data_IF_281720568552
#
_entry.id   IF_281720568552
#
_cell.length_a   1.000
_cell.length_b   1.000
_cell.length_c   1.000
_cell.angle_alpha   90.00
_cell.angle_beta   90.00
_cell.angle_gamma   90.00
#
_symmetry.space_group_name_H-M   'P 1'
#
loop_
_entity.id
_entity.type
_entity.pdbx_description
1 polymer ?
#
# COMPACT_ATOMS: atom_id res chain seq x y z
N UNK A 1 5.68 -0.75 -33.23
CA UNK A 1 5.30 -0.63 -31.82
C UNK A 1 3.83 -1.70 -32.11
N UNK A 2 3.35 -2.12 -32.71
CA UNK A 2 2.36 -3.52 -32.10
C UNK A 2 3.17 -4.96 -31.43
N UNK A 3 4.65 -4.85 -31.67
CA UNK A 3 5.19 -5.95 -30.77
C UNK A 3 5.24 -5.54 -29.09
N UNK A 4 5.51 -3.79 -28.53
CA UNK A 4 5.09 -3.32 -28.02
C UNK A 4 4.19 -3.87 -26.80
N UNK A 5 3.04 -3.43 -27.80
CA UNK A 5 1.70 -3.45 -27.13
C UNK A 5 1.24 -4.75 -26.81
N UNK A 6 1.98 -5.75 -27.24
CA UNK A 6 1.33 -7.45 -26.80
C UNK A 6 2.07 -7.95 -26.32
N UNK A 7 3.66 -7.54 -25.99
CA UNK A 7 4.40 -7.87 -24.67
C UNK A 7 3.80 -7.32 -23.43
N UNK A 8 3.03 -5.78 -23.53
CA UNK A 8 2.68 -5.46 -22.10
C UNK A 8 1.19 -5.90 -21.82
N UNK A 9 0.47 -6.38 -22.85
CA UNK A 9 -0.93 -7.15 -22.60
C UNK A 9 -0.61 -8.67 -21.78
N UNK A 10 0.66 -9.22 -22.35
CA UNK A 10 1.02 -10.59 -22.13
C UNK A 10 1.38 -10.77 -20.87
N UNK A 11 2.37 -9.60 -20.49
CA UNK A 11 2.14 -9.28 -19.02
C UNK A 11 1.83 -8.89 -17.95
N UNK A 12 0.57 -8.46 -17.86
CA UNK A 12 -0.74 -8.33 -17.57
C UNK A 12 -1.58 -9.49 -17.31
N UNK A 13 -1.39 -10.56 -18.26
CA UNK A 13 -1.88 -11.26 -18.01
C UNK A 13 -1.56 -12.57 -16.93
N UNK A 14 0.33 -12.62 -17.15
CA UNK A 14 0.95 -13.25 -16.72
C UNK A 14 0.59 -13.00 -14.92
N UNK A 15 0.57 -11.70 -14.64
CA UNK A 15 0.59 -10.76 -13.32
C UNK A 15 -0.64 -11.46 -13.10
N UNK A 16 -1.72 -11.27 -13.67
CA UNK A 16 -3.31 -11.68 -13.50
C UNK A 16 -3.19 -13.58 -12.84
N UNK A 17 -2.37 -13.78 -13.48
CA UNK A 17 -2.53 -15.52 -13.28
C UNK A 17 -1.36 -15.49 -12.15
N UNK A 18 0.04 -14.92 -11.81
CA UNK A 18 1.04 -15.41 -10.83
C UNK A 18 -0.09 -14.80 -9.43
N UNK A 19 -0.90 -13.56 -9.54
CA UNK A 19 -2.08 -13.21 -8.47
C UNK A 19 -2.98 -14.16 -7.89
N UNK A 20 -3.63 -15.00 -9.23
CA UNK A 20 -4.40 -15.75 -8.73
C UNK A 20 -3.83 -17.29 -8.39
N UNK A 21 -2.97 -17.46 -8.58
CA UNK A 21 -2.01 -18.90 -7.96
C UNK A 21 -1.91 -18.20 -6.69
N UNK A 22 -1.39 -17.38 -6.55
CA UNK A 22 -0.63 -16.96 -4.91
C UNK A 22 -1.70 -16.87 -3.97
N UNK A 23 -3.19 -16.64 -4.69
CA UNK A 23 -3.83 -16.24 -3.72
C UNK A 23 -4.26 -17.22 -3.07
N UNK A 24 -4.66 -18.65 -5.00
CA UNK A 24 -4.77 -19.82 -3.99
C UNK A 24 -4.03 -20.70 -3.15
N UNK A 25 -2.60 -20.44 -3.36
CA UNK A 25 -2.14 -21.42 -2.39
C UNK A 25 -2.22 -20.57 -0.84
N UNK A 26 -2.19 -19.51 -1.06
CA UNK A 26 -2.40 -18.45 0.32
C UNK A 26 -3.40 -19.21 1.08
N UNK A 27 -4.45 -19.52 0.35
CA UNK A 27 -5.87 -19.99 0.91
C UNK A 27 -5.02 -21.62 1.79
N UNK A 28 -4.47 -22.26 1.07
CA UNK A 28 -4.02 -23.41 1.55
C UNK A 28 -3.12 -23.43 2.71
N UNK A 29 -2.39 -22.57 2.77
CA UNK A 29 -1.34 -22.29 3.58
C UNK A 29 -1.74 -21.68 5.06
N UNK A 30 -1.39 -22.21 6.12
CA UNK A 30 -1.47 -21.13 7.35
C UNK A 30 -1.89 -22.48 8.57
N UNK A 31 -1.92 -22.35 9.97
CA UNK A 31 -1.08 -22.96 10.90
C UNK A 31 -2.86 -24.27 10.95
N UNK A 32 -3.94 -23.90 10.66
CA UNK A 32 -4.70 -24.94 10.50
C UNK A 32 -4.84 -25.61 9.16
N UNK A 33 -4.78 -27.04 9.13
CA UNK A 33 -5.08 -27.88 7.71
C UNK A 33 -6.16 -27.49 7.62
N UNK A 34 -6.56 -26.62 5.89
CA UNK A 34 -7.79 -27.01 5.08
C UNK A 34 -7.26 -27.65 4.06
N UNK A 35 -7.88 -29.15 3.66
CA UNK A 35 -7.94 -29.41 2.41
C UNK A 35 -8.53 -28.69 1.55
N UNK A 36 -7.67 -29.15 0.28
CA UNK A 36 -7.73 -28.22 -1.14
C UNK A 36 -9.22 -28.36 -1.50
N UNK A 37 -9.46 -29.52 -1.19
CA UNK A 37 -11.15 -29.82 -1.64
C UNK A 37 -12.15 -29.17 -0.76
N UNK A 38 -12.13 -29.02 0.45
CA UNK A 38 -12.71 -28.63 1.33
C UNK A 38 -12.73 -27.13 1.35
N UNK A 39 -11.91 -26.22 0.86
CA UNK A 39 -11.18 -25.11 0.71
C UNK A 39 -12.82 -24.66 -0.54
N UNK A 40 -12.25 -25.26 -1.61
CA UNK A 40 -13.28 -24.63 -2.88
C UNK A 40 -14.72 -25.11 -2.26
N UNK A 41 -15.11 -26.10 -1.69
CA UNK A 41 -16.72 -26.61 -1.46
C UNK A 41 -17.10 -25.14 -0.19
N UNK A 42 -15.98 -25.17 0.48
CA UNK A 42 -17.01 -23.91 1.33
C UNK A 42 -16.90 -22.57 0.39
N UNK A 43 -16.31 -22.37 -0.03
CA UNK A 43 -16.14 -20.67 -1.25
C UNK A 43 -17.47 -20.98 -1.60
N UNK A 44 -17.45 -22.00 -2.57
CA UNK A 44 -18.92 -22.66 -3.47
C UNK A 44 -19.92 -22.47 -2.58
N UNK A 45 -20.02 -23.17 -1.29
CA UNK A 45 -21.05 -22.59 -0.63
C UNK A 45 -21.57 -21.35 -0.07
N UNK A 46 -20.63 -20.48 0.33
CA UNK A 46 -20.81 -19.08 1.03
C UNK A 46 -21.11 -18.47 -0.18
N UNK A 47 -20.82 -18.83 -1.81
CA UNK A 47 -21.21 -17.83 -2.96
C UNK A 47 -22.63 -18.70 -3.11
N UNK A 48 -23.49 -19.28 -2.64
CA UNK A 48 -24.75 -19.92 -2.55
C UNK A 48 -24.79 -21.06 -3.61
N UNK A 49 -23.97 -21.73 -3.47
CA UNK A 49 -24.00 -22.98 -4.46
C UNK A 49 -24.55 -24.27 -3.58
N UNK A 50 -25.44 -24.89 -4.41
CA UNK A 50 -25.91 -25.86 -3.43
C UNK A 50 -25.17 -26.76 -3.01
N UNK A 51 -24.03 -27.01 -2.14
CA UNK A 51 -23.16 -27.43 -1.97
C UNK A 51 -23.60 -28.05 -0.74
N UNK A 52 -23.49 -29.60 -0.06
CA UNK A 52 -23.81 -30.45 0.70
C UNK A 52 -22.39 -29.99 2.11
N UNK A 53 -22.50 -30.05 3.38
CA UNK A 53 -22.07 -29.35 4.18
C UNK A 53 -21.03 -30.35 4.61
N UNK A 54 -19.64 -30.97 4.31
CA UNK A 54 -18.53 -31.79 4.82
C UNK A 54 -17.67 -31.67 5.74
N UNK A 55 -17.91 -30.46 6.06
CA UNK A 55 -16.38 -29.53 6.57
C UNK A 55 -16.99 -29.09 7.97
N UNK A 56 -16.10 -28.84 8.70
CA UNK A 56 -15.94 -28.72 10.15
C UNK A 56 -16.25 -26.90 10.27
N UNK A 57 -17.01 -26.86 11.38
CA UNK A 57 -17.31 -25.84 11.36
C UNK A 57 -16.26 -24.29 11.80
N UNK A 58 -15.19 -24.93 12.10
CA UNK A 58 -14.03 -24.27 12.53
C UNK A 58 -12.92 -24.11 11.40
N UNK A 59 -13.45 -25.00 9.84
CA UNK A 59 -12.33 -25.01 8.83
C UNK A 59 -13.17 -23.66 8.08
N UNK A 60 -14.30 -23.69 8.23
CA UNK A 60 -15.04 -22.84 7.87
C UNK A 60 -14.92 -21.12 8.41
N UNK A 61 -14.72 -21.24 9.52
CA UNK A 61 -14.40 -19.98 10.47
C UNK A 61 -13.18 -19.68 9.93
N UNK A 62 -12.31 -20.77 9.58
CA UNK A 62 -10.58 -20.03 9.42
C UNK A 62 -10.72 -19.71 7.93
N UNK A 63 -11.64 -20.34 7.00
CA UNK A 63 -11.25 -20.10 5.67
C UNK A 63 -12.19 -18.44 5.73
N UNK A 64 -13.08 -18.12 5.99
CA UNK A 64 -14.00 -17.52 5.74
C UNK A 64 -14.35 -15.85 6.78
N UNK A 65 -13.41 -16.21 8.28
CA UNK A 65 -13.68 -15.19 9.16
C UNK A 65 -12.19 -14.63 9.80
N UNK A 66 -11.07 -15.92 8.70
CA UNK A 66 -9.34 -15.30 9.46
C UNK A 66 -8.79 -15.69 8.13
N UNK A 67 -8.94 -16.03 7.47
CA UNK A 67 -7.83 -15.91 5.62
C UNK A 67 -8.50 -15.33 4.93
N UNK A 68 -10.10 -14.97 4.35
CA UNK A 68 -10.49 -14.41 3.59
C UNK A 68 -10.37 -12.95 3.72
N UNK A 69 -10.73 -12.52 4.93
CA UNK A 69 -10.19 -10.90 4.74
C UNK A 69 -8.68 -10.60 4.90
N UNK A 70 -8.35 -11.45 5.63
CA UNK A 70 -6.52 -11.29 5.37
C UNK A 70 -6.00 -11.32 4.17
N UNK A 71 -5.86 -12.10 3.00
CA UNK A 71 -5.80 -12.29 1.93
C UNK A 71 -5.74 -10.96 1.10
N UNK A 72 -7.52 -10.80 1.25
CA UNK A 72 -8.36 -9.20 0.33
C UNK A 72 -7.71 -8.50 0.89
N UNK A 73 -7.35 -8.07 2.10
CA UNK A 73 -7.08 -7.02 2.65
C UNK A 73 -5.26 -6.82 2.38
N UNK A 74 -4.76 -7.71 2.52
CA UNK A 74 -3.11 -7.95 1.76
C UNK A 74 -3.17 -7.61 0.01
N UNK A 75 -3.96 -8.20 -0.56
CA UNK A 75 -3.96 -7.86 -1.94
C UNK A 75 -4.10 -6.18 -1.98
N UNK A 76 -5.36 -5.75 -1.33
CA UNK A 76 -6.01 -4.49 -1.43
C UNK A 76 -4.74 -3.45 -1.20
N UNK A 77 -4.00 -3.40 -0.06
CA UNK A 77 -3.15 -3.04 0.58
C UNK A 77 -1.96 -2.99 -0.16
N UNK A 78 -1.10 -3.96 -0.84
CA UNK A 78 -0.39 -4.29 -1.74
C UNK A 78 -0.40 -3.23 -2.94
N UNK A 79 -1.45 -3.85 -3.78
CA UNK A 79 -1.83 -3.01 -4.99
C UNK A 79 -1.99 -1.33 -5.03
N UNK A 80 -2.28 -1.34 -3.51
CA UNK A 80 -2.98 0.61 -3.23
C UNK A 80 -1.34 1.32 -2.93
N UNK A 81 -0.29 0.70 -2.36
CA UNK A 81 0.82 1.12 -1.78
C UNK A 81 1.75 1.05 -3.04
N UNK A 82 1.88 0.17 -4.06
CA UNK A 82 2.76 0.19 -5.38
C UNK A 82 1.85 1.18 -6.37
N UNK A 83 0.53 1.14 -6.19
CA UNK A 83 0.20 2.20 -7.41
C UNK A 83 0.44 3.63 -6.75
N UNK A 84 0.33 3.79 -5.55
CA UNK A 84 0.82 5.25 -5.07
C UNK A 84 2.08 5.28 -5.32
N UNK A 85 3.05 4.30 -4.98
CA UNK A 85 4.32 4.76 -5.26
C UNK A 85 4.49 5.40 -6.58
N UNK A 86 4.22 4.17 -7.62
CA UNK A 86 4.19 4.34 -9.28
C UNK A 86 3.83 5.91 -9.43
N UNK A 87 2.43 6.45 -8.99
CA UNK A 87 1.78 7.57 -8.94
C UNK A 87 2.67 8.73 -8.52
N UNK A 88 3.47 8.76 -7.75
CA UNK A 88 4.34 9.80 -6.75
C UNK A 88 5.52 9.48 -7.79
N UNK A 89 6.38 8.88 -8.06
CA UNK A 89 7.57 8.77 -8.62
C UNK A 89 7.08 9.49 -10.84
N UNK A 90 5.94 9.55 -10.76
CA UNK A 90 5.60 10.09 -11.82
C UNK A 90 5.46 11.94 -11.89
N UNK A 91 4.51 12.31 -10.74
CA UNK A 91 4.29 13.54 -9.82
C UNK A 91 5.70 14.29 -9.60
N UNK A 92 6.70 13.14 -8.52
CA UNK A 92 8.05 14.28 -8.26
C UNK A 92 9.49 13.88 -9.59
N UNK A 93 8.72 13.14 -10.82
CA UNK A 93 9.69 13.07 -11.22
C UNK A 93 10.89 12.64 -10.58
N UNK A 94 10.81 11.15 -10.04
CA UNK A 94 11.88 11.20 -9.28
C UNK A 94 11.32 9.30 -8.90
N UNK A 95 12.07 8.60 -9.78
CA UNK A 95 11.85 7.00 -9.32
C UNK A 95 12.02 6.34 -8.19
N UNK A 96 13.12 7.16 -6.84
CA UNK A 96 13.31 6.85 -5.72
C UNK A 96 12.00 8.07 -5.02
N UNK A 97 10.42 8.28 -5.75
CA UNK A 97 9.86 8.85 -4.99
C UNK A 97 8.87 7.45 -3.97
N UNK A 98 8.69 7.57 -3.12
CA UNK A 98 8.18 6.55 -2.20
C UNK A 98 6.62 7.28 -1.85
N UNK A 99 5.31 6.40 -1.46
CA UNK A 99 4.23 7.21 -0.63
C UNK A 99 4.84 7.87 0.36
N UNK A 100 5.55 7.64 1.33
CA UNK A 100 5.76 8.32 2.43
C UNK A 100 6.39 9.89 2.20
N UNK A 101 6.91 10.26 1.06
CA UNK A 101 7.52 11.14 0.83
C UNK A 101 6.62 12.58 1.44
N UNK A 102 5.64 12.71 1.63
CA UNK A 102 4.74 13.90 2.25
C UNK A 102 4.06 13.13 3.43
N UNK A 103 4.79 12.41 4.51
CA UNK A 103 4.52 11.90 5.71
C UNK A 103 3.19 11.18 5.63
N UNK A 104 2.12 10.95 5.38
CA UNK A 104 1.28 10.02 5.65
C UNK A 104 1.32 9.32 6.36
N UNK A 105 2.43 8.37 5.91
CA UNK A 105 2.82 7.10 7.19
C UNK A 105 3.09 7.66 9.14
N UNK A 106 3.64 8.92 8.71
CA UNK A 106 3.64 9.39 9.92
C UNK A 106 2.73 10.61 10.40
N UNK A 107 1.95 10.85 9.71
CA UNK A 107 0.58 11.08 10.77
C UNK A 107 -0.39 9.95 11.09
N UNK A 108 -0.02 8.98 10.37
CA UNK A 108 -0.70 7.53 10.70
C UNK A 108 -0.29 7.34 12.22
N UNK A 109 0.94 7.16 12.00
CA UNK A 109 1.45 6.38 13.12
C UNK A 109 1.38 7.49 15.02
N UNK A 110 1.59 8.65 14.35
CA UNK A 110 0.95 9.66 15.40
C UNK A 110 -0.62 9.55 15.73
N UNK A 111 -1.63 9.12 14.96
CA UNK A 111 -2.73 8.83 15.07
C UNK A 111 -2.99 7.93 16.09
N UNK A 112 -2.66 6.93 15.37
CA UNK A 112 -2.58 5.36 16.13
C UNK A 112 -1.84 5.72 17.54
N UNK A 113 -1.04 6.38 17.41
CA UNK A 113 -0.04 6.29 18.80
C UNK A 113 -1.19 7.17 19.96
N UNK A 114 -1.57 8.00 19.74
CA UNK A 114 -2.60 9.03 20.24
C UNK A 114 -4.07 8.27 20.97
N UNK A 115 -4.34 7.59 19.76
CA UNK A 115 -5.47 6.24 20.05
C UNK A 115 -5.18 5.16 21.02
N UNK A 116 -3.85 4.88 20.93
CA UNK A 116 -3.48 3.84 21.52
C UNK A 116 -3.37 4.11 23.39
N UNK A 117 -3.19 5.37 23.00
CA UNK A 117 -2.56 6.16 24.42
C UNK A 117 -3.93 6.76 25.13
N UNK A 118 -4.82 6.86 24.46
CA UNK A 118 -6.04 7.39 24.93
C UNK A 118 -7.04 6.24 25.45
N UNK A 119 -6.41 5.12 24.85
CA UNK A 119 -7.57 3.30 25.20
C UNK A 119 -8.61 3.31 24.33
N UNK A 120 -8.69 3.78 23.25
CA UNK A 120 -9.17 3.73 22.78
C UNK A 120 -10.01 2.23 22.08
N UNK A 121 -10.68 2.07 21.50
CA UNK A 121 -11.09 0.84 20.40
C UNK A 121 -9.92 0.45 19.38
N UNK A 122 -9.94 -0.95 18.52
CA UNK A 122 -9.55 -1.36 17.18
C UNK A 122 -9.73 -0.25 16.70
N UNK A 123 -11.01 -0.04 16.42
CA UNK A 123 -11.68 0.20 14.47
C UNK A 123 -11.24 2.10 15.16
N UNK A 124 -11.58 2.96 16.52
CA UNK A 124 -11.02 4.16 16.65
C UNK A 124 -9.71 4.35 16.06
N UNK A 125 -8.61 3.48 16.47
CA UNK A 125 -7.53 3.28 16.35
C UNK A 125 -7.16 3.33 14.77
N UNK A 126 -7.72 2.51 13.99
CA UNK A 126 -7.66 2.59 12.57
C UNK A 126 -8.54 4.04 11.76
N UNK A 127 -9.41 4.71 12.38
CA UNK A 127 -9.87 6.01 12.06
C UNK A 127 -9.25 7.24 12.04
N UNK A 128 -8.62 7.28 13.92
CA UNK A 128 -7.29 8.25 13.95
C UNK A 128 -6.21 8.19 13.28
N UNK A 129 -5.31 6.93 12.89
CA UNK A 129 -4.87 7.29 12.24
C UNK A 129 -4.82 7.19 10.95
N UNK A 130 -6.31 6.93 9.68
CA UNK A 130 -6.91 7.57 8.33
C UNK A 130 -6.63 9.21 8.59
N UNK A 131 -7.29 9.31 9.45
CA UNK A 131 -7.84 10.91 9.79
C UNK A 131 -6.26 12.00 10.16
N UNK A 132 -5.13 11.58 10.68
CA UNK A 132 -4.22 12.37 10.77
C UNK A 132 -3.43 12.16 9.47
N UNK A 133 -3.49 11.27 9.01
CA UNK A 133 -2.45 10.73 7.76
C UNK A 133 -3.30 11.78 6.52
N UNK A 134 -4.03 12.03 6.73
CA UNK A 134 -4.81 12.68 5.47
C UNK A 134 -4.72 14.12 6.22
N UNK A 135 -4.92 14.53 7.32
CA UNK A 135 -4.30 16.12 7.74
C UNK A 135 -3.13 16.41 7.84
N UNK A 136 -1.84 15.12 7.49
CA UNK A 136 -0.65 15.37 7.44
C UNK A 136 -0.55 15.68 5.82
N UNK A 137 -0.65 14.98 5.02
CA UNK A 137 -0.63 15.15 3.60
C UNK A 137 -1.52 16.67 3.33
N UNK A 138 -2.86 17.31 4.07
CA UNK A 138 -3.62 18.13 3.93
C UNK A 138 -2.37 19.52 4.47
N UNK A 139 -2.02 19.57 5.70
CA UNK A 139 -1.02 20.78 6.04
C UNK A 139 0.11 20.66 4.82
N UNK A 140 0.86 19.68 4.60
CA UNK A 140 2.02 19.51 3.83
C UNK A 140 1.49 20.42 2.33
N UNK A 141 0.35 20.05 1.87
CA UNK A 141 -0.31 20.71 0.23
C UNK A 141 -0.28 21.93 0.91
N UNK A 142 -0.86 22.57 2.05
CA UNK A 142 -0.93 23.78 1.78
C UNK A 142 -0.48 24.84 2.70
N UNK A 143 0.64 24.59 2.94
CA UNK A 143 2.00 25.05 3.14
C UNK A 143 3.46 25.01 1.68
N UNK A 144 3.04 23.86 0.75
CA UNK A 144 3.80 23.79 -0.38
C UNK A 144 3.03 24.76 -1.28
N UNK A 145 1.88 24.98 -0.97
CA UNK A 145 0.43 25.97 -1.93
C UNK A 145 1.17 27.33 -1.95
N UNK A 146 1.65 27.73 -0.76
CA UNK A 146 2.24 28.91 -0.25
C UNK A 146 3.76 29.60 -0.44
N UNK A 147 4.37 28.44 -0.28
CA UNK A 147 5.75 28.44 -0.45
C UNK A 147 6.29 29.35 -1.93
N UNK A 148 7.27 30.28 -1.96
CA UNK A 148 7.54 30.72 -3.26
C UNK A 148 8.40 29.62 -3.98
N UNK A 149 9.05 29.64 -5.39
CA UNK A 149 9.67 28.69 -6.07
C UNK A 149 9.17 27.48 -6.76
N UNK A 150 9.59 26.75 -6.55
CA UNK A 150 9.32 25.45 -7.63
C UNK A 150 8.64 24.33 -6.33
N UNK A 151 6.98 24.43 -6.81
CA UNK A 151 6.17 23.20 -6.52
C UNK A 151 6.30 22.39 -5.79
N UNK A 152 7.40 20.96 -6.84
CA UNK A 152 7.74 19.89 -6.69
C UNK A 152 8.85 20.06 -4.84
N UNK A 153 9.95 20.67 -5.01
CA UNK A 153 10.61 20.83 -4.17
C UNK A 153 9.60 21.77 -2.51
N UNK A 154 9.46 22.53 -3.32
CA UNK A 154 8.24 22.75 -1.88
C UNK A 154 6.93 21.85 -1.19
N UNK A 155 6.81 20.56 -2.08
CA UNK A 155 6.70 19.74 -1.80
C UNK A 155 7.31 18.57 -0.82
N UNK A 156 8.23 18.40 -0.78
CA UNK A 156 9.44 17.63 -0.32
C UNK A 156 9.83 18.06 0.85
N UNK A 157 10.26 19.57 0.47
CA UNK A 157 10.42 19.89 1.82
C UNK A 157 9.33 20.41 2.94
N UNK A 158 8.05 20.71 2.48
CA UNK A 158 7.27 20.79 3.44
C UNK A 158 6.62 19.32 4.05
N UNK A 159 6.84 18.31 3.67
CA UNK A 159 6.67 16.71 3.52
C UNK A 159 7.47 16.50 4.67
N UNK A 160 9.03 16.53 4.48
CA UNK A 160 9.99 16.42 5.43
C UNK A 160 9.59 16.87 6.88
N UNK A 161 9.45 18.44 6.86
CA UNK A 161 8.97 19.28 7.99
C UNK A 161 7.90 18.64 9.11
N UNK A 162 6.58 18.66 8.17
CA UNK A 162 5.28 18.16 8.69
C UNK A 162 5.81 16.50 9.28
N UNK A 163 6.29 15.87 8.40
CA UNK A 163 6.70 14.27 9.04
C UNK A 163 7.65 14.70 10.33
N UNK A 164 8.58 15.47 10.05
CA UNK A 164 9.02 15.53 11.73
C UNK A 164 8.60 15.63 12.92
N UNK A 165 7.03 16.81 12.72
CA UNK A 165 7.22 17.04 13.61
C UNK A 165 6.01 15.96 14.12
N UNK A 166 5.15 14.97 13.48
CA UNK A 166 4.33 14.10 13.49
C UNK A 166 5.29 13.11 14.42
N UNK A 167 6.13 12.84 13.75
CA UNK A 167 7.48 11.79 14.15
C UNK A 167 7.90 12.30 15.77
N UNK A 168 7.92 13.63 16.25
CA UNK A 168 8.31 14.10 17.33
C UNK A 168 7.50 14.00 18.46
N UNK A 169 6.25 14.09 17.69
CA UNK A 169 5.05 13.76 19.06
C UNK A 169 4.58 12.12 18.73
N UNK A 170 5.12 11.28 17.96
CA UNK A 170 4.81 9.95 17.98
C UNK A 170 5.98 9.64 19.58
N UNK A 171 7.00 9.96 19.25
CA UNK A 171 8.16 10.26 19.88
C UNK A 171 7.80 10.54 21.79
N UNK A 172 6.99 11.58 22.04
CA UNK A 172 6.03 11.99 22.94
C UNK A 172 5.36 11.21 23.40
N UNK A 173 4.99 10.70 23.03
CA UNK A 173 3.75 9.89 23.25
C UNK A 173 4.19 8.43 23.52
N UNK A 174 5.36 7.38 22.83
CA UNK A 174 5.80 6.51 23.55
C UNK A 174 6.73 7.04 24.61
N UNK A 175 7.01 8.28 25.21
CA UNK A 175 7.26 8.68 26.50
C UNK A 175 6.55 8.75 27.64
N UNK A 176 5.28 9.04 27.64
CA UNK A 176 4.34 9.07 28.32
C UNK A 176 3.57 7.88 28.55
N UNK A 177 3.51 6.99 27.49
CA UNK A 177 2.79 5.68 27.70
C UNK A 177 2.95 5.28 28.43
N UNK A 178 1.99 4.30 28.88
CA UNK A 178 2.21 2.91 30.03
C UNK A 178 3.40 1.83 29.32
N UNK A 179 4.80 1.53 30.55
CA UNK A 179 5.43 0.66 29.53
C UNK A 179 5.05 -0.94 29.35
N UNK A 180 3.98 -1.20 29.58
CA UNK A 180 3.79 -2.60 30.27
C UNK A 180 2.42 -2.78 29.04
N UNK A 181 1.93 -2.27 28.70
CA UNK A 181 0.50 -2.46 27.50
C UNK A 181 0.70 -1.17 26.49
N UNK A 182 0.79 -0.03 26.72
CA UNK A 182 0.16 1.39 25.63
C UNK A 182 1.85 1.40 24.61
N UNK A 183 3.17 1.40 25.49
CA UNK A 183 3.96 0.90 24.65
C UNK A 183 4.23 0.32 23.91
N UNK A 184 4.13 -1.23 24.05
CA UNK A 184 4.69 -2.55 23.43
C UNK A 184 3.25 -2.52 22.39
N UNK A 185 1.96 -2.14 22.56
CA UNK A 185 0.82 -2.02 21.56
C UNK A 185 1.11 -0.83 20.38
N UNK A 186 1.32 0.35 20.66
CA UNK A 186 2.12 1.40 19.51
C UNK A 186 3.62 0.90 19.11
N UNK A 187 4.00 0.34 19.90
CA UNK A 187 5.32 -0.27 19.04
C UNK A 187 5.48 -1.32 17.92
N UNK A 188 4.20 -2.91 18.47
CA UNK A 188 4.09 -2.90 17.12
C UNK A 188 3.05 -2.79 16.17
N UNK A 189 2.01 -1.95 16.64
CA UNK A 189 1.22 -1.10 15.46
C UNK A 189 2.20 -0.08 14.59
N UNK A 190 3.00 0.39 15.05
CA UNK A 190 4.58 0.73 14.30
C UNK A 190 5.03 -0.15 13.05
N UNK A 191 5.34 -1.51 14.06
CA UNK A 191 6.10 -2.46 12.55
C UNK A 191 5.35 -2.92 11.32
N UNK A 192 3.36 -2.50 11.75
CA UNK A 192 3.26 -2.94 10.40
C UNK A 192 2.72 -4.68 10.56
N UNK A 193 1.15 -4.58 10.35
CA UNK A 193 0.50 -6.60 10.41
C UNK A 193 -0.81 -6.76 9.76
N UNK A 194 -0.90 -7.66 9.58
CA UNK A 194 -2.15 -7.66 9.08
C UNK A 194 -3.19 -8.82 9.71
N UNK A 195 -2.41 -9.07 11.27
CA UNK A 195 -2.73 -10.02 11.80
C UNK A 195 -4.23 -9.90 12.56
N UNK A 196 -4.37 -8.08 12.59
CA UNK A 196 -6.01 -8.09 12.78
C UNK A 196 -7.19 -8.08 12.04
N UNK A 197 -6.73 -8.32 10.57
CA UNK A 197 -7.79 -8.24 9.52
C UNK A 197 -9.06 -8.87 9.72
N UNK A 198 -10.02 -8.14 9.56
CA UNK A 198 -11.60 -8.30 10.00
C UNK A 198 -11.80 -7.63 8.74
N UNK A 199 -13.52 -8.53 8.56
CA UNK A 199 -14.81 -7.90 7.34
C UNK A 199 -14.39 -6.66 7.56
N UNK A 200 -14.85 -6.06 8.60
CA UNK A 200 -15.24 -4.90 9.48
C UNK A 200 -13.97 -3.96 8.50
N UNK A 201 -12.39 -4.28 9.20
CA UNK A 201 -11.22 -3.29 8.63
C UNK A 201 -10.99 -3.05 6.94
N UNK A 202 -11.54 -4.39 6.38
CA UNK A 202 -11.94 -4.53 4.67
C UNK A 202 -12.99 -3.68 4.16
N UNK A 203 -14.09 -3.58 4.83
CA UNK A 203 -15.07 -2.54 4.16
C UNK A 203 -14.99 -1.25 4.27
N UNK A 204 -13.97 -1.05 5.56
CA UNK A 204 -13.58 0.79 5.74
C UNK A 204 -12.23 1.21 5.25
N UNK A 205 -11.68 0.22 4.87
CA UNK A 205 -10.44 0.53 3.87
C UNK A 205 -10.72 0.54 2.48
N UNK A 206 -11.86 -0.79 1.98
CA UNK A 206 -12.07 -0.44 0.95
C UNK A 206 -12.49 0.43 0.13
N UNK A 207 -13.77 1.72 0.45
CA UNK A 207 -14.36 2.48 0.05
C UNK A 207 -13.00 3.82 -0.27
N UNK A 208 -12.58 4.28 0.53
CA UNK A 208 -10.88 4.79 0.30
C UNK A 208 -10.14 4.50 -0.83
N UNK A 209 -9.96 3.36 -0.81
CA UNK A 209 -8.90 2.64 -1.43
C UNK A 209 -9.41 2.80 -2.84
N UNK A 210 -10.53 2.58 -3.07
CA UNK A 210 -11.45 2.53 -4.37
C UNK A 210 -11.47 3.66 -4.78
N UNK A 211 -11.89 4.59 -4.26
CA UNK A 211 -12.17 6.19 -4.80
C UNK A 211 -10.71 7.11 -4.86
N UNK A 212 -9.55 6.41 -4.44
CA UNK A 212 -8.23 6.83 -4.97
C UNK A 212 -7.78 5.90 -5.75
N UNK A 213 -8.18 5.01 -6.33
CA UNK A 213 -7.48 4.01 -7.18
C UNK A 213 -7.95 4.07 -8.61
N UNK A 214 -9.52 4.11 -8.25
CA UNK A 214 -10.03 4.36 -9.75
C UNK A 214 -10.17 5.74 -10.48
N UNK A 215 -9.86 6.60 -9.80
CA UNK A 215 -9.36 8.12 -10.83
C UNK A 215 -7.89 7.90 -11.41
N UNK A 216 -7.39 7.12 -10.78
CA UNK A 216 -6.00 6.73 -11.12
C UNK A 216 -5.50 6.11 -12.13
N UNK A 217 -6.47 4.81 -12.20
CA UNK A 217 -6.99 4.21 -13.45
C UNK A 217 -6.97 5.33 -14.24
N UNK A 218 -7.95 5.93 -14.54
CA UNK A 218 -8.71 6.68 -15.66
C UNK A 218 -7.73 7.68 -15.91
N UNK A 219 -6.99 8.14 -14.87
CA UNK A 219 -5.83 9.76 -15.61
C UNK A 219 -4.17 9.06 -15.67
N UNK A 220 -4.36 7.08 -15.76
CA UNK A 220 -3.34 7.06 -15.94
C UNK A 220 -2.21 7.12 -17.19
N UNK A 221 -3.00 7.50 -18.19
CA UNK A 221 -2.65 8.43 -19.55
C UNK A 221 -1.56 9.23 -19.32
N UNK A 222 -2.47 10.25 -18.55
CA UNK A 222 -2.14 11.68 -18.18
C UNK A 222 -0.52 11.92 -17.55
N UNK A 223 -0.47 10.56 -16.68
CA UNK A 223 0.99 10.53 -15.67
C UNK A 223 1.90 10.86 -16.79
N UNK A 224 2.44 10.16 -17.75
CA UNK A 224 2.85 10.13 -19.07
C UNK A 224 3.74 11.36 -19.41
N UNK A 225 2.47 12.60 -19.67
CA UNK A 225 2.59 13.96 -19.77
C UNK A 225 3.43 14.97 -18.42
N UNK A 226 3.22 14.07 -17.28
CA UNK A 226 3.60 14.97 -15.97
C UNK A 226 5.40 14.31 -16.02
N UNK A 227 5.76 13.48 -16.82
CA UNK A 227 7.36 12.81 -16.47
C UNK A 227 7.95 13.75 -17.72
N UNK A 228 6.98 14.41 -18.42
CA UNK A 228 7.91 15.30 -19.50
C UNK A 228 7.86 17.22 -19.15
N UNK A 229 7.57 17.40 -18.56
CA UNK A 229 7.33 18.46 -17.14
C UNK A 229 6.08 19.35 -17.38
N UNK A 230 6.14 20.55 -16.79
CA UNK A 230 5.18 21.26 -16.35
C UNK A 230 4.51 22.16 -17.84
N UNK A 231 5.42 22.42 -18.36
CA UNK A 231 5.72 23.56 -19.91
C UNK A 231 5.69 22.56 -21.14
N UNK A 232 5.45 21.42 -21.04
CA UNK A 232 5.48 20.87 -22.03
C UNK A 232 4.20 19.69 -21.70
N UNK A 233 3.27 19.18 -20.69
CA UNK A 233 2.62 19.22 -20.35
C UNK A 233 1.86 19.79 -20.59
N UNK A 234 1.53 21.34 -20.19
CA UNK A 234 0.74 22.75 -20.67
C UNK A 234 0.65 22.94 -22.36
N UNK A 235 1.69 22.64 -23.00
CA UNK A 235 1.62 22.74 -25.15
C UNK A 235 0.64 21.46 -25.21
N UNK A 236 0.36 20.39 -24.74
CA UNK A 236 -0.25 19.41 -24.44
C UNK A 236 -1.70 19.47 -23.97
N UNK A 237 -1.71 20.58 -23.71
CA UNK A 237 -3.62 21.14 -23.12
C UNK A 237 -3.83 20.53 -21.22
N UNK A 238 -3.05 20.48 -20.93
CA UNK A 238 -2.95 19.56 -19.85
C UNK A 238 -2.09 20.62 -18.49
N UNK A 239 -3.26 21.03 -17.45
CA UNK A 239 -3.07 21.60 -16.50
C UNK A 239 -2.49 21.01 -15.12
N UNK A 240 -0.87 20.82 -15.60
CA UNK A 240 0.24 19.75 -14.71
C UNK A 240 -0.79 20.47 -13.00
N UNK A 241 -0.25 21.45 -12.52
CA UNK A 241 -0.59 21.53 -11.18
C UNK A 241 -2.08 21.05 -10.68
N UNK A 242 -3.06 21.38 -11.69
CA UNK A 242 -4.46 20.60 -11.08
C UNK A 242 -4.12 19.31 -11.22
N UNK A 243 -3.58 18.35 -12.15
CA UNK A 243 -3.40 16.71 -12.55
C UNK A 243 -2.84 16.41 -11.23
N UNK A 244 -1.63 17.26 -10.97
CA UNK A 244 -0.14 16.66 -9.56
C UNK A 244 -0.92 16.93 -8.23
N UNK A 245 -2.29 17.43 -8.53
CA UNK A 245 -3.11 17.83 -7.12
C UNK A 245 -4.33 16.84 -7.06
N UNK A 246 -4.43 16.32 -8.08
CA UNK A 246 -5.18 15.10 -7.90
C UNK A 246 -4.87 14.05 -7.56
N UNK A 247 -3.57 13.41 -8.14
CA UNK A 247 -2.49 12.30 -8.28
C UNK A 247 -1.97 12.39 -6.60
N UNK A 248 -1.96 13.56 -6.28
CA UNK A 248 -1.22 13.52 -4.58
C UNK A 248 -2.74 13.28 -3.87
N UNK A 249 -3.89 13.79 -3.87
CA UNK A 249 -5.07 13.34 -3.62
C UNK A 249 -5.15 11.87 -3.39
N UNK A 250 -5.75 11.25 -4.48
CA UNK A 250 -5.87 10.10 -4.53
C UNK A 250 -4.91 9.03 -4.14
N UNK A 251 -3.40 9.28 -4.55
CA UNK A 251 -2.57 8.34 -4.13
C UNK A 251 -2.15 8.86 -2.83
N UNK A 252 -2.64 9.65 -1.90
CA UNK A 252 -2.70 10.02 0.08
C UNK A 252 -3.37 9.14 0.26
N UNK A 253 -5.03 9.72 -0.50
CA UNK A 253 -6.26 8.40 0.37
C UNK A 253 -5.78 7.12 0.24
N UNK A 254 -5.32 6.43 -0.67
CA UNK A 254 -5.24 4.75 -0.96
C UNK A 254 -3.67 4.61 -0.01
N UNK A 255 -2.55 5.58 0.09
CA UNK A 255 -1.78 5.17 1.22
C UNK A 255 -2.36 4.81 2.98
N UNK A 256 -3.09 6.66 3.01
CA UNK A 256 -3.61 6.36 4.44
C UNK A 256 -4.68 5.37 4.63
N UNK A 257 -5.52 4.81 3.88
CA UNK A 257 -6.06 3.57 3.74
C UNK A 257 -5.71 2.63 3.89
N UNK A 258 -4.49 2.82 3.14
CA UNK A 258 -4.26 0.90 3.47
C UNK A 258 -2.83 1.13 4.91
N UNK A 259 -2.24 2.07 5.40
CA UNK A 259 -1.30 2.22 6.73
C UNK A 259 -2.63 2.45 7.75
N UNK A 260 -3.68 3.14 7.47
CA UNK A 260 -4.32 2.57 9.17
C UNK A 260 -5.04 1.27 9.52
N UNK A 261 -4.92 0.42 8.53
CA UNK A 261 -5.49 -0.95 8.12
C UNK A 261 -3.81 -2.36 8.75
N UNK A 262 -3.19 -1.68 8.15
CA UNK A 262 -2.28 -2.46 8.46
C UNK A 262 -0.98 -1.98 8.80
N UNK A 263 -1.17 -0.82 9.89
CA UNK A 263 0.39 -0.04 9.89
C UNK A 263 0.85 0.11 9.09
N UNK A 264 2.41 0.31 9.51
CA UNK A 264 3.51 1.19 8.35
C UNK A 264 4.24 0.02 8.08
N UNK A 265 4.23 -0.35 6.41
CA UNK A 265 4.65 -1.07 5.59
C UNK A 265 5.35 -0.01 4.35
N UNK A 266 6.43 -0.42 4.55
CA UNK A 266 7.71 0.63 3.50
C UNK A 266 8.24 -0.10 2.19
N UNK A 267 8.64 0.26 2.00
CA UNK A 267 9.33 -0.08 0.34
C UNK A 267 8.30 -1.05 -1.10
N UNK A 268 7.23 -1.15 -0.16
CA UNK A 268 6.53 -1.81 -1.51
C UNK A 268 6.32 -0.73 -2.89
N UNK A 269 5.71 0.59 -2.00
CA UNK A 269 5.56 1.60 -3.40
C UNK A 269 6.68 1.64 -4.22
N UNK A 270 8.28 1.62 -3.69
CA UNK A 270 9.17 1.42 -4.29
C UNK A 270 10.00 0.17 -5.04
N UNK A 271 10.04 -0.59 -4.77
CA UNK A 271 10.36 -1.60 -5.21
C UNK A 271 9.67 -2.27 -6.39
N UNK A 272 8.59 -2.44 -6.20
CA UNK A 272 7.34 -2.90 -6.89
C UNK A 272 7.42 -1.80 -8.38
N UNK A 273 6.92 -0.64 -8.25
CA UNK A 273 6.69 0.36 -9.56
C UNK A 273 8.51 -0.23 -10.13
N UNK A 274 9.95 0.03 -9.52
CA UNK A 274 10.77 -0.52 -10.24
C UNK A 274 10.65 -1.84 -11.08
N UNK A 275 10.43 -3.07 -10.38
CA UNK A 275 10.49 -4.09 -10.94
C UNK A 275 9.61 -3.83 -12.36
N UNK A 276 8.01 -3.09 -12.20
CA UNK A 276 7.45 -3.08 -13.46
C UNK A 276 7.95 -2.67 -14.29
N UNK A 277 8.94 -1.52 -14.25
CA UNK A 277 9.29 -0.61 -15.48
C UNK A 277 10.38 -1.71 -15.98
N UNK A 278 10.89 -2.45 -15.28
CA UNK A 278 12.01 -3.26 -16.33
C UNK A 278 11.53 -4.15 -17.17
N UNK A 279 10.17 -4.89 -16.77
CA UNK A 279 9.26 -5.54 -17.38
C UNK A 279 8.33 -4.69 -18.26
N UNK A 280 7.72 -4.19 -18.59
CA UNK A 280 6.83 -3.20 -19.38
C UNK A 280 7.22 -1.59 -19.48
N UNK A 281 8.18 -1.27 -19.16
CA UNK A 281 8.98 -0.05 -19.25
C UNK A 281 8.11 1.43 -18.53
N UNK A 282 7.94 2.40 -19.35
CA UNK A 282 8.09 3.51 -18.72
C UNK A 282 6.79 4.20 -18.55
N UNK A 283 5.55 3.44 -19.46
CA UNK A 283 4.48 3.95 -20.03
C UNK A 283 3.49 3.54 -18.53
N UNK A 284 3.10 4.68 -18.06
CA UNK A 284 2.11 4.44 -16.84
C UNK A 284 0.76 3.85 -17.33
N UNK A 285 0.33 3.84 -18.28
CA UNK A 285 -1.29 2.75 -19.11
C UNK A 285 -0.68 1.54 -18.78
N UNK A 286 0.62 1.29 -18.89
CA UNK A 286 0.58 -0.60 -18.90
C UNK A 286 1.70 -0.54 -16.94
N UNK A 287 2.29 0.16 -16.43
CA UNK A 287 2.85 0.25 -15.33
C UNK A 287 1.98 0.24 -14.32
N UNK A 288 0.75 1.09 -14.87
CA UNK A 288 0.43 1.19 -13.26
C UNK A 288 -0.34 0.07 -12.77
N UNK A 289 -1.33 -0.47 -14.21
CA UNK A 289 -2.49 -2.26 -13.97
C UNK A 289 -1.06 -2.68 -13.27
N UNK A 290 0.34 -2.98 -13.78
CA UNK A 290 1.43 -4.17 -13.69
C UNK A 290 1.56 -3.84 -12.35
N UNK A 291 1.86 -2.61 -11.74
CA UNK A 291 2.76 -2.10 -10.23
C UNK A 291 0.91 -2.71 -9.38
N UNK A 292 -0.24 -2.59 -9.30
CA UNK A 292 -1.22 -2.96 -8.70
C UNK A 292 -1.37 -4.74 -8.70
N UNK A 293 -0.96 -5.50 -9.47
CA UNK A 293 -1.09 -6.75 -9.75
C UNK A 293 0.16 -7.36 -9.14
N UNK A 294 1.71 -7.31 -9.34
CA UNK A 294 2.24 -7.27 -8.65
C UNK A 294 2.49 -6.92 -7.33
N UNK A 295 2.10 -5.64 -7.08
CA UNK A 295 2.04 -5.25 -5.34
C UNK A 295 1.23 -6.05 -4.61
N UNK A 296 0.09 -6.58 -5.09
CA UNK A 296 -0.60 -7.51 -4.53
C UNK A 296 -0.36 -8.75 -4.10
N UNK A 297 0.21 -9.01 -5.26
CA UNK A 297 0.85 -10.62 -5.46
C UNK A 297 2.30 -10.39 -4.46
N UNK A 298 3.04 -9.25 -4.17
CA UNK A 298 3.70 -9.62 -3.88
C UNK A 298 3.82 -8.99 -1.75
N UNK A 299 2.88 -8.31 -1.73
CA UNK A 299 2.01 -8.13 -0.29
C UNK A 299 1.45 -9.35 -0.05
N UNK A 300 1.09 -10.21 -0.41
CA UNK A 300 0.39 -11.65 -0.04
C UNK A 300 0.96 -12.14 0.00
N UNK A 301 2.28 -12.52 -0.59
CA UNK A 301 3.36 -13.28 -0.86
C UNK A 301 4.54 -13.37 0.71
N UNK A 302 4.60 -11.85 1.14
CA UNK A 302 5.08 -11.39 2.20
C UNK A 302 4.25 -11.83 3.43
N UNK A 303 2.63 -11.26 3.57
CA UNK A 303 2.32 -11.89 4.56
C UNK A 303 2.10 -13.24 4.57
N UNK A 304 1.93 -14.35 3.63
CA UNK A 304 2.20 -15.55 4.14
C UNK A 304 3.29 -16.38 4.57
N UNK A 305 4.85 -15.51 4.04
CA UNK A 305 6.12 -15.89 4.81
C UNK A 305 5.78 -15.36 6.50
N UNK A 306 5.22 -13.99 6.88
CA UNK A 306 4.77 -13.00 7.94
C UNK A 306 4.56 -14.54 8.89
N UNK A 307 3.36 -15.10 8.42
CA UNK A 307 2.49 -15.96 9.25
C UNK A 307 3.18 -17.34 9.71
N UNK A 308 3.74 -17.80 8.29
CA UNK A 308 4.16 -19.14 8.11
C UNK A 308 5.81 -19.75 8.56
N UNK A 309 6.83 -18.64 9.03
CA UNK A 309 7.59 -18.97 9.16
C UNK A 309 8.62 -19.11 10.44
N UNK A 310 7.76 -18.49 11.18
CA UNK A 310 7.72 -18.37 12.89
C UNK A 310 6.81 -19.24 13.99
N UNK A 311 7.22 -19.46 14.68
CA UNK A 311 5.66 -19.74 15.75
C UNK A 311 5.14 -18.47 15.99
N UNK A 312 5.40 -16.95 16.26
CA UNK A 312 5.41 -15.84 16.20
C UNK A 312 5.08 -14.77 14.70
N UNK A 313 4.32 -14.54 14.23
CA UNK A 313 4.17 -13.42 13.38
C UNK A 313 5.19 -12.70 13.34
N UNK A 314 5.97 -12.64 12.31
CA UNK A 314 6.79 -11.53 11.59
C UNK A 314 5.88 -10.26 11.26
N UNK A 315 6.15 -8.76 11.87
CA UNK A 315 6.11 -7.83 11.32
C UNK A 315 6.21 -7.59 9.85
N UNK A 316 5.15 -7.37 9.04
CA UNK A 316 5.32 -7.46 7.65
C UNK A 316 6.25 -6.01 7.14
N UNK A 317 6.47 -4.76 8.02
CA UNK A 317 7.10 -3.50 7.71
C UNK A 317 8.89 -4.38 7.96
N UNK A 318 8.75 -5.57 8.44
CA UNK A 318 10.50 -5.81 8.95
C UNK A 318 10.72 -6.62 7.87
N UNK A 319 9.92 -7.33 7.25
CA UNK A 319 9.90 -8.37 6.23
C UNK A 319 10.40 -7.54 5.05
N UNK A 320 9.77 -6.39 4.92
CA UNK A 320 9.57 -5.55 3.09
C UNK A 320 10.60 -4.80 3.50
N UNK A 321 11.25 -4.24 4.59
CA UNK A 321 13.18 -3.78 5.18
C UNK A 321 13.81 -4.63 4.60
N UNK A 322 13.76 -5.61 5.34
CA UNK A 322 14.87 -6.90 4.65
C UNK A 322 14.67 -6.99 3.46
N UNK A 323 13.19 -6.82 2.38
CA UNK A 323 13.24 -7.13 1.33
C UNK A 323 13.73 -5.51 0.37
N UNK A 324 13.22 -4.99 0.63
CA UNK A 324 13.31 -3.15 -0.12
C UNK A 324 14.83 -2.92 -0.13
N UNK A 325 15.80 -3.15 1.35
CA UNK A 325 16.98 -1.99 1.74
C UNK A 325 18.02 -2.81 0.50
N UNK A 326 17.70 -4.24 0.54
CA UNK A 326 19.35 -4.72 -0.19
C UNK A 326 18.86 -4.36 -1.51
N UNK A 327 17.42 -4.64 -1.75
CA UNK A 327 17.09 -4.55 -3.54
C UNK A 327 18.18 -3.08 -3.75
N UNK A 328 17.30 -1.80 -2.82
CA UNK A 328 18.02 -1.02 -3.26
C UNK A 328 19.94 -0.86 -3.47
N UNK A 329 19.75 -1.21 -2.27
CA UNK A 329 21.86 -1.14 -2.36
C UNK A 329 22.25 -1.76 -3.81
N UNK A 330 21.76 -2.86 -3.98
CA UNK A 330 21.77 -3.50 -5.41
C UNK A 330 22.01 -2.72 -6.78
N UNK A 331 20.81 -2.00 -6.37
CA UNK A 331 20.39 -0.98 -7.66
C UNK A 331 21.75 0.34 -8.16
N UNK A 332 21.71 0.72 -6.67
CA UNK A 332 22.52 1.94 -6.52
C UNK A 332 24.06 1.87 -6.90
N UNK A 333 24.50 0.10 -6.82
CA UNK A 333 25.78 -0.14 -7.04
C UNK A 333 26.17 -0.83 -8.20
N UNK A 334 24.74 -1.16 -9.41
CA UNK A 334 25.06 -1.16 -10.67
C UNK A 334 24.87 -0.01 -11.02
N UNK A 335 25.55 0.40 -12.19
CA UNK A 335 25.94 1.43 -13.20
C UNK A 335 24.67 1.42 -14.23
N UNK A 336 23.67 1.24 -13.86
CA UNK A 336 22.50 0.75 -15.26
C UNK A 336 22.17 2.16 -14.47
N UNK A 337 21.84 2.94 -15.65
CA UNK A 337 21.13 3.78 -16.13
C UNK A 337 19.80 3.82 -15.64
N UNK A 338 19.63 5.09 -14.56
CA UNK A 338 18.51 5.34 -13.88
C UNK A 338 17.75 6.55 -15.02
N UNK A 339 17.53 6.25 -16.22
CA UNK A 339 16.52 6.94 -17.39
C UNK A 339 15.65 6.12 -17.61
#
# INVERSE_FOLDING_TARGET
>A
MVTKKKKGALCQIILAVLLFVVVVVSFCLGRYPVPLRDLGRILGFSAGLPIEKTWTNAMESAVLRIRLPRILLACLVGCCLSTAGAAYQGVFQNPMASPDLLGASNGAAFGAALAILLGASSGMITVSAFFFSMLTVLLVTIVAARAPGKKIVNLILAGVMVSSLFSAGTSYIKLVADPNNQLPAITYWLMGSLSGSTLKSLRFAFIPMALGLIPLLFIRWKLNLLTLGDEEARTMGVHASRLRLVVVLCSTLVTAASVSVSGMIGWVGLVVPHLCRKMVGNDYRRLLPCSMLLGASFMLVVDDVSRNLLAVEIPIGILTAFIGAPFFLYLITRKETML
#
